data_IF_804524725658
#
_entry.id   IF_804524725658
#
_cell.length_a   1.000
_cell.length_b   1.000
_cell.length_c   1.000
_cell.angle_alpha   90.00
_cell.angle_beta   90.00
_cell.angle_gamma   90.00
#
_symmetry.space_group_name_H-M   'P 1'
#
loop_
_entity.id
_entity.type
_entity.pdbx_description
1 polymer ?
#
# COMPACT_ATOMS: atom_id res chain seq x y z
N UNK A 1 -4.31 14.61 -29.12
CA UNK A 1 -2.82 14.75 -29.27
C UNK A 1 -2.30 16.36 -29.81
N UNK A 2 -2.87 17.33 -29.80
CA UNK A 2 -2.12 18.37 -29.92
C UNK A 2 -2.03 19.23 -28.89
N UNK A 3 -2.58 18.81 -27.94
CA UNK A 3 -2.37 19.58 -26.43
C UNK A 3 -0.89 18.67 -25.58
N UNK A 4 -0.67 17.74 -25.96
CA UNK A 4 0.89 17.26 -25.93
C UNK A 4 1.86 17.80 -26.49
N UNK A 5 1.66 18.23 -27.66
CA UNK A 5 2.76 18.69 -28.61
C UNK A 5 2.85 20.09 -27.75
N UNK A 6 1.95 20.75 -27.59
CA UNK A 6 1.53 22.23 -27.12
C UNK A 6 2.90 22.18 -25.21
N UNK A 7 2.16 21.06 -24.77
CA UNK A 7 2.93 20.53 -23.32
C UNK A 7 4.17 20.06 -23.55
N UNK A 8 4.72 19.82 -24.18
CA UNK A 8 6.24 19.20 -24.83
C UNK A 8 7.34 19.92 -25.30
N UNK A 9 6.50 21.32 -25.82
CA UNK A 9 7.16 22.44 -26.10
C UNK A 9 7.39 22.80 -25.19
N UNK A 10 6.44 23.63 -23.70
CA UNK A 10 6.62 23.94 -23.21
C UNK A 10 7.79 23.76 -21.89
N UNK A 11 7.89 22.40 -22.00
CA UNK A 11 8.54 21.48 -21.25
C UNK A 11 10.42 21.75 -21.80
N UNK A 12 10.41 21.30 -23.19
CA UNK A 12 11.53 21.79 -23.93
C UNK A 12 12.04 23.73 -23.66
N UNK A 13 11.08 24.29 -24.13
CA UNK A 13 11.50 25.80 -23.89
C UNK A 13 11.91 26.05 -22.46
N UNK A 14 11.02 25.33 -21.28
CA UNK A 14 11.77 25.30 -19.86
C UNK A 14 13.10 24.87 -19.76
N UNK A 15 13.82 23.93 -20.28
CA UNK A 15 14.63 23.24 -20.35
C UNK A 15 15.90 23.84 -21.53
N UNK A 16 15.23 24.59 -22.55
CA UNK A 16 16.55 25.38 -22.92
C UNK A 16 16.94 26.73 -22.10
N UNK A 17 15.66 27.31 -21.72
CA UNK A 17 16.21 28.55 -20.61
C UNK A 17 16.97 28.25 -19.62
N UNK A 18 16.91 27.00 -19.40
CA UNK A 18 17.45 26.40 -18.30
C UNK A 18 18.97 25.76 -18.51
N UNK A 19 19.68 25.78 -19.82
CA UNK A 19 20.97 25.76 -20.39
C UNK A 19 21.51 27.00 -19.86
N UNK A 20 20.78 27.61 -20.78
CA UNK A 20 21.13 29.52 -20.67
C UNK A 20 21.34 30.40 -19.14
N UNK A 21 20.90 29.59 -18.40
CA UNK A 21 20.81 30.25 -16.85
C UNK A 21 21.66 29.15 -16.15
N UNK A 22 22.24 28.08 -16.26
CA UNK A 22 22.94 27.23 -15.38
C UNK A 22 24.25 27.71 -15.51
N UNK A 23 24.62 29.04 -15.00
CA UNK A 23 26.41 28.96 -14.27
C UNK A 23 26.49 27.60 -13.52
N UNK A 24 25.56 26.89 -12.82
CA UNK A 24 26.10 26.12 -11.16
C UNK A 24 26.60 25.08 -12.23
N UNK A 25 26.32 24.59 -13.14
CA UNK A 25 26.33 23.12 -13.89
C UNK A 25 27.69 22.87 -14.33
N UNK A 26 28.85 24.55 -14.69
CA UNK A 26 29.96 24.24 -14.95
C UNK A 26 30.59 24.06 -13.71
N UNK A 27 30.25 24.10 -12.27
CA UNK A 27 31.15 23.69 -11.16
C UNK A 27 31.00 22.13 -11.47
N UNK A 28 30.24 21.64 -11.59
CA UNK A 28 30.20 19.98 -11.74
C UNK A 28 30.77 19.03 -12.98
N UNK A 29 31.35 18.37 -12.93
CA UNK A 29 32.47 17.70 -13.78
C UNK A 29 31.91 17.02 -15.41
N UNK A 30 32.70 17.20 -15.99
CA UNK A 30 31.94 16.80 -17.11
C UNK A 30 31.03 15.43 -17.41
N UNK A 31 31.24 14.69 -16.46
CA UNK A 31 29.99 13.68 -16.32
C UNK A 31 28.29 13.81 -16.47
N UNK A 32 28.30 14.70 -15.59
CA UNK A 32 27.05 14.92 -14.70
C UNK A 32 26.50 15.90 -16.14
N UNK A 33 27.62 16.75 -16.66
CA UNK A 33 26.72 17.70 -18.03
C UNK A 33 26.14 16.51 -19.07
N UNK A 34 26.53 15.44 -19.69
CA UNK A 34 26.60 14.47 -20.10
C UNK A 34 24.89 14.02 -19.97
N UNK A 35 24.24 13.35 -18.82
CA UNK A 35 23.54 13.42 -17.90
C UNK A 35 22.16 14.33 -18.26
N UNK A 36 22.49 15.64 -18.08
CA UNK A 36 21.21 16.55 -18.02
C UNK A 36 21.12 16.49 -19.50
N UNK A 37 21.49 16.30 -20.62
CA UNK A 37 21.11 16.41 -21.78
C UNK A 37 20.05 14.85 -22.34
N UNK A 38 19.98 13.87 -21.29
CA UNK A 38 19.16 12.81 -21.70
C UNK A 38 17.78 13.10 -21.72
N UNK A 39 17.23 13.65 -20.91
CA UNK A 39 15.73 14.49 -20.62
C UNK A 39 15.44 15.00 -21.90
N UNK A 40 16.24 15.69 -22.95
CA UNK A 40 16.07 16.52 -24.17
C UNK A 40 15.99 15.79 -25.14
N UNK A 41 17.29 14.84 -25.25
CA UNK A 41 16.73 13.22 -26.12
C UNK A 41 15.45 12.51 -26.22
N UNK A 42 15.51 12.55 -24.87
CA UNK A 42 14.00 12.05 -24.72
C UNK A 42 13.10 12.64 -25.10
N UNK A 43 12.91 14.08 -24.64
CA UNK A 43 11.92 14.94 -25.08
C UNK A 43 11.75 15.06 -27.30
N UNK A 44 12.98 15.31 -27.56
CA UNK A 44 12.66 15.16 -28.70
C UNK A 44 12.33 13.56 -29.46
N UNK A 45 12.93 12.61 -29.13
CA UNK A 45 12.23 11.32 -29.82
C UNK A 45 10.70 11.12 -29.14
N UNK A 46 10.26 11.86 -28.12
CA UNK A 46 8.58 11.76 -27.74
C UNK A 46 7.99 12.73 -29.17
N UNK A 47 8.79 13.80 -29.40
CA UNK A 47 8.18 14.71 -30.61
C UNK A 47 8.49 14.55 -31.80
N UNK A 48 9.41 14.28 -31.85
CA UNK A 48 9.85 13.91 -33.63
C UNK A 48 10.03 13.06 -34.16
N UNK A 49 9.87 11.56 -33.66
CA UNK A 49 9.76 10.43 -33.87
C UNK A 49 8.21 9.60 -33.18
N UNK A 50 7.37 9.65 -33.58
CA UNK A 50 6.02 9.24 -32.87
C UNK A 50 6.31 8.00 -33.21
N UNK A 51 6.92 7.42 -34.05
CA UNK A 51 6.56 5.80 -34.52
C UNK A 51 7.50 5.05 -33.64
N UNK A 52 9.05 5.39 -33.04
CA UNK A 52 9.36 5.24 -31.56
C UNK A 52 8.81 4.63 -30.13
N UNK A 53 8.12 5.71 -30.13
CA UNK A 53 7.18 5.26 -28.88
C UNK A 53 5.83 4.17 -29.28
N UNK A 54 5.74 4.02 -30.18
CA UNK A 54 4.73 2.68 -30.90
C UNK A 54 5.73 1.80 -30.42
N UNK A 55 6.80 1.42 -30.91
CA UNK A 55 7.69 0.08 -31.03
C UNK A 55 7.85 0.34 -29.11
N UNK A 56 7.83 -1.37 -28.51
CA UNK A 56 8.28 -1.64 -27.40
C UNK A 56 9.05 -1.48 -26.86
N UNK A 57 10.63 -1.00 -27.63
CA UNK A 57 12.10 -0.66 -27.88
C UNK A 57 12.15 1.04 -27.78
N UNK A 58 11.14 1.61 -28.19
CA UNK A 58 11.40 2.90 -28.03
C UNK A 58 10.59 3.38 -26.42
N UNK A 59 9.92 2.86 -26.04
CA UNK A 59 9.26 2.91 -24.74
C UNK A 59 10.49 2.86 -23.90
N UNK A 60 10.84 1.36 -23.61
CA UNK A 60 11.59 1.26 -23.15
C UNK A 60 13.23 1.94 -22.60
N UNK A 61 13.69 2.29 -24.20
CA UNK A 61 14.78 3.28 -24.18
C UNK A 61 14.59 4.52 -23.68
N UNK A 62 13.27 5.42 -23.89
CA UNK A 62 12.65 6.31 -22.91
C UNK A 62 12.56 6.61 -21.51
N UNK A 63 12.38 5.31 -21.34
CA UNK A 63 12.24 4.98 -19.85
C UNK A 63 13.25 5.34 -19.07
N UNK A 64 14.55 4.93 -19.58
CA UNK A 64 15.73 4.50 -19.02
C UNK A 64 16.32 5.80 -19.93
N UNK A 65 15.92 6.63 -20.03
CA UNK A 65 16.54 7.40 -20.60
C UNK A 65 16.12 8.88 -19.51
N UNK A 66 14.45 8.58 -19.07
CA UNK A 66 14.22 9.36 -17.98
C UNK A 66 14.40 9.39 -16.56
N UNK A 67 14.64 7.66 -16.39
CA UNK A 67 15.42 7.35 -15.15
C UNK A 67 17.07 7.66 -14.98
N UNK A 68 17.49 7.76 -16.07
CA UNK A 68 19.01 8.42 -15.82
C UNK A 68 19.14 9.51 -15.86
N UNK A 69 18.22 10.49 -15.88
CA UNK A 69 17.81 12.21 -15.92
C UNK A 69 17.58 11.98 -14.25
N UNK A 70 16.58 11.06 -13.49
CA UNK A 70 16.33 11.43 -12.09
C UNK A 70 17.58 10.97 -11.09
N UNK A 71 18.07 10.18 -11.69
CA UNK A 71 19.36 9.88 -11.28
C UNK A 71 20.27 10.60 -11.09
N UNK A 72 20.88 11.06 -11.97
CA UNK A 72 21.85 12.50 -11.91
C UNK A 72 21.18 13.67 -11.67
N UNK A 73 19.41 14.04 -11.74
CA UNK A 73 19.57 15.21 -10.81
C UNK A 73 19.30 14.97 -8.76
N UNK A 74 19.37 13.61 -8.45
CA UNK A 74 19.62 12.96 -7.55
C UNK A 74 20.97 13.44 -7.01
N UNK A 75 21.75 12.29 -7.56
CA UNK A 75 23.36 12.97 -7.62
C UNK A 75 23.56 13.97 -6.91
N UNK A 76 23.32 15.24 -8.19
CA UNK A 76 23.32 16.65 -8.43
C UNK A 76 23.01 17.20 -6.89
N UNK A 77 21.58 17.18 -6.80
CA UNK A 77 20.94 17.78 -5.40
C UNK A 77 21.78 17.15 -3.97
N UNK A 78 22.33 15.77 -3.82
CA UNK A 78 23.31 15.56 -2.92
C UNK A 78 24.62 15.58 -3.14
N UNK A 79 24.93 16.23 -3.86
CA UNK A 79 26.89 16.83 -3.79
C UNK A 79 26.85 18.35 -4.00
N UNK A 80 25.56 19.06 -3.82
CA UNK A 80 25.25 20.80 -3.77
C UNK A 80 25.42 20.61 -2.41
N UNK A 81 26.64 21.96 -2.08
CA UNK A 81 26.64 22.42 -0.83
C UNK A 81 25.50 22.75 -0.63
N UNK A 82 25.00 22.87 0.91
CA UNK A 82 23.82 23.59 1.63
C UNK A 82 23.44 25.00 0.96
N UNK A 83 22.40 25.21 0.93
CA UNK A 83 21.79 26.35 0.88
C UNK A 83 21.29 26.92 -0.82
N UNK A 84 21.34 26.69 -1.95
CA UNK A 84 21.04 27.43 -2.79
C UNK A 84 20.97 26.38 -4.29
N UNK A 85 19.85 25.74 -3.96
CA UNK A 85 19.59 25.00 -5.30
C UNK A 85 18.95 25.97 -6.11
N UNK A 86 19.56 25.96 -7.46
CA UNK A 86 19.66 26.83 -8.74
C UNK A 86 17.89 26.40 -8.75
N UNK A 87 17.42 27.42 -9.56
CA UNK A 87 16.08 27.54 -10.38
C UNK A 87 15.92 26.72 -11.38
N UNK A 88 17.18 26.40 -11.85
CA UNK A 88 17.45 25.61 -13.29
C UNK A 88 17.01 23.84 -12.17
N UNK A 89 17.78 24.03 -11.33
CA UNK A 89 17.33 22.30 -11.04
C UNK A 89 16.36 22.03 -10.71
N UNK A 90 14.81 22.80 -10.24
CA UNK A 90 13.69 22.56 -10.25
C UNK A 90 13.00 23.25 -11.56
N UNK A 91 13.49 23.83 -12.55
CA UNK A 91 12.35 23.35 -13.92
C UNK A 91 12.76 22.40 -14.46
N UNK A 92 14.35 21.64 -13.77
CA UNK A 92 14.74 20.31 -14.69
C UNK A 92 13.91 19.16 -14.03
N UNK A 93 13.52 19.36 -12.74
CA UNK A 93 12.34 18.53 -11.48
C UNK A 93 11.14 18.37 -12.50
N UNK A 94 10.62 19.53 -13.06
CA UNK A 94 9.34 19.42 -13.31
C UNK A 94 9.14 19.16 -15.17
N UNK A 95 10.66 18.92 -15.56
CA UNK A 95 10.52 18.29 -16.34
C UNK A 95 10.54 16.88 -16.79
N UNK A 96 11.11 16.52 -16.00
CA UNK A 96 11.24 15.12 -15.67
C UNK A 96 9.78 14.23 -15.43
N UNK A 97 9.26 15.38 -14.35
CA UNK A 97 8.14 14.85 -13.67
C UNK A 97 7.00 14.93 -15.09
N UNK A 98 7.18 15.51 -15.74
CA UNK A 98 6.19 15.77 -17.09
C UNK A 98 6.79 14.79 -17.72
N UNK A 99 7.71 14.41 -18.05
CA UNK A 99 8.32 13.27 -18.86
C UNK A 99 7.74 11.81 -18.67
N UNK A 100 7.55 11.73 -16.98
CA UNK A 100 7.21 10.80 -16.36
C UNK A 100 5.50 10.76 -16.47
N UNK A 101 4.86 11.75 -16.55
CA UNK A 101 3.39 11.20 -16.84
C UNK A 101 3.26 10.84 -17.76
N UNK A 102 4.00 11.64 -18.77
CA UNK A 102 3.72 11.25 -20.23
C UNK A 102 4.15 9.81 -20.48
N UNK A 103 5.29 9.56 -20.05
CA UNK A 103 5.30 7.74 -20.33
C UNK A 103 4.57 6.80 -19.38
N UNK A 104 4.00 7.18 -18.35
CA UNK A 104 2.74 6.44 -17.96
C UNK A 104 1.70 6.49 -18.75
N UNK A 105 1.01 7.85 -19.31
CA UNK A 105 0.17 7.65 -20.50
C UNK A 105 0.49 7.02 -21.24
N UNK A 106 1.85 6.38 -21.98
CA UNK A 106 2.02 5.71 -23.39
C UNK A 106 2.16 3.89 -22.94
N UNK A 107 2.45 3.88 -21.63
CA UNK A 107 2.38 2.61 -21.25
C UNK A 107 1.18 2.24 -20.76
N UNK A 108 0.07 2.66 -20.66
CA UNK A 108 -1.43 2.50 -20.70
C UNK A 108 -2.19 2.07 -21.48
N UNK A 109 -1.66 2.68 -22.68
CA UNK A 109 -2.41 2.30 -24.00
C UNK A 109 -1.63 0.77 -24.57
N UNK A 110 -1.01 0.49 -23.62
CA UNK A 110 -0.55 -0.79 -24.56
C UNK A 110 -1.40 -2.17 -24.56
N UNK A 111 -2.28 -2.14 -23.66
CA UNK A 111 -3.31 -3.36 -22.83
C UNK A 111 -3.70 -4.03 -24.35
N UNK A 112 -4.27 -3.72 -25.42
CA UNK A 112 -4.77 -3.74 -26.77
C UNK A 112 -3.88 -4.88 -27.90
N UNK A 113 -2.51 -4.92 -27.70
CA UNK A 113 -1.53 -5.26 -28.36
C UNK A 113 -0.61 -6.79 -28.38
N UNK A 114 -1.06 -6.97 -26.74
CA UNK A 114 -0.39 -8.24 -26.59
C UNK A 114 -0.67 -9.53 -25.74
N UNK A 115 -0.16 -10.31 -25.57
CA UNK A 115 -0.21 -11.45 -24.96
C UNK A 115 -0.65 -11.37 -23.45
N UNK A 116 -1.68 -12.12 -23.21
CA UNK A 116 -2.48 -12.20 -21.72
C UNK A 116 -1.82 -11.72 -20.36
N UNK A 117 -0.10 -12.55 -20.47
CA UNK A 117 0.89 -12.60 -19.68
C UNK A 117 1.55 -11.33 -19.37
N UNK A 118 2.16 -11.00 -20.43
CA UNK A 118 2.90 -9.39 -20.91
C UNK A 118 1.93 -7.99 -20.58
N UNK A 119 0.37 -8.20 -20.39
CA UNK A 119 -0.36 -7.48 -20.04
C UNK A 119 -0.18 -7.13 -18.97
N UNK A 120 -0.69 -8.56 -17.86
CA UNK A 120 0.19 -8.49 -16.39
C UNK A 120 0.87 -7.90 -16.00
N UNK A 121 2.32 -8.11 -16.92
CA UNK A 121 3.28 -7.35 -16.55
C UNK A 121 3.38 -5.88 -16.51
N UNK A 122 2.94 -5.45 -17.99
CA UNK A 122 2.61 -3.96 -18.32
C UNK A 122 1.71 -2.98 -16.92
N UNK A 123 0.91 -3.82 -16.91
CA UNK A 123 -0.08 -2.77 -15.72
C UNK A 123 0.69 -2.68 -14.33
N UNK A 124 1.46 -3.73 -14.13
CA UNK A 124 2.43 -3.43 -12.77
C UNK A 124 3.39 -1.73 -13.34
N UNK A 125 3.78 -2.08 -14.58
CA UNK A 125 4.70 -0.78 -14.77
C UNK A 125 4.29 0.43 -14.23
N UNK A 126 3.10 0.45 -15.02
CA UNK A 126 2.35 2.13 -14.29
C UNK A 126 2.36 2.50 -12.88
N UNK A 127 1.89 1.62 -12.03
CA UNK A 127 1.72 1.63 -10.51
C UNK A 127 3.44 2.07 -10.23
N UNK A 128 4.25 1.31 -10.30
CA UNK A 128 5.73 1.24 -9.95
C UNK A 128 6.10 2.76 -10.67
N UNK A 129 6.05 3.40 -11.81
CA UNK A 129 6.37 4.48 -12.39
C UNK A 129 6.10 5.66 -11.73
N UNK A 130 4.96 5.41 -10.99
CA UNK A 130 3.90 6.40 -10.17
C UNK A 130 4.43 6.69 -9.05
N UNK A 131 4.39 5.37 -8.22
CA UNK A 131 4.88 5.28 -6.68
C UNK A 131 6.39 5.48 -6.93
N UNK A 132 7.52 5.40 -8.21
CA UNK A 132 8.82 6.01 -8.07
C UNK A 132 8.72 7.01 -8.14
N UNK A 133 7.85 7.69 -8.93
CA UNK A 133 7.64 9.22 -9.45
C UNK A 133 7.82 10.40 -8.03
N UNK A 134 6.94 9.31 -6.78
CA UNK A 134 6.33 10.17 -6.05
C UNK A 134 7.52 10.08 -4.89
N UNK A 135 8.10 8.95 -4.59
CA UNK A 135 9.11 8.50 -4.31
C UNK A 135 10.43 10.27 -4.49
N UNK A 136 10.56 10.00 -5.89
CA UNK A 136 11.54 10.70 -6.39
C UNK A 136 11.73 12.45 -6.18
N UNK A 137 9.96 12.57 -6.00
CA UNK A 137 9.58 14.17 -5.45
C UNK A 137 9.71 14.39 -4.32
N UNK A 138 9.41 13.47 -3.66
CA UNK A 138 9.91 13.43 -2.03
C UNK A 138 11.54 13.78 -1.83
N UNK A 139 12.00 12.69 -2.08
CA UNK A 139 13.47 13.03 -1.97
C UNK A 139 14.19 13.80 -2.07
N UNK A 140 13.42 14.85 -3.86
CA UNK A 140 14.00 15.94 -4.35
C UNK A 140 13.53 17.11 -3.01
N UNK A 141 12.49 17.15 -2.49
CA UNK A 141 11.88 17.81 -2.01
C UNK A 141 12.57 17.89 -0.77
N UNK A 142 12.69 17.20 -0.14
CA UNK A 142 13.43 17.15 1.12
C UNK A 142 14.89 17.36 1.23
N UNK A 143 15.65 16.73 0.43
CA UNK A 143 17.12 17.17 0.36
C UNK A 143 17.36 18.78 -0.38
N UNK A 144 16.32 19.21 -1.33
CA UNK A 144 16.80 20.19 -2.12
C UNK A 144 16.02 21.56 -1.32
N UNK A 145 15.04 21.39 -0.51
CA UNK A 145 14.83 22.58 0.53
C UNK A 145 15.39 22.30 1.76
N UNK A 146 16.21 21.57 2.43
CA UNK A 146 16.86 21.28 3.49
C UNK A 146 16.12 21.18 4.34
N UNK A 147 15.32 20.30 4.19
CA UNK A 147 14.19 19.96 4.93
C UNK A 147 14.31 19.64 6.43
N UNK A 148 14.83 19.55 7.98
CA UNK A 148 14.89 19.21 9.13
C UNK A 148 14.64 17.94 8.81
N UNK A 149 15.37 16.55 8.81
CA UNK A 149 15.59 15.52 9.02
C UNK A 149 14.65 14.72 10.02
N UNK A 150 14.51 15.35 11.09
CA UNK A 150 13.23 15.48 12.17
C UNK A 150 11.99 15.48 11.92
N UNK A 151 11.64 16.56 10.73
CA UNK A 151 10.46 16.55 10.38
C UNK A 151 10.00 15.61 9.19
N UNK A 152 10.76 15.69 8.18
CA UNK A 152 10.37 14.55 7.53
C UNK A 152 11.89 14.60 6.49
N UNK A 153 12.41 12.90 7.26
CA UNK A 153 13.66 12.03 5.91
C UNK A 153 13.59 11.98 4.91
N UNK A 154 14.34 11.90 4.39
CA UNK A 154 14.72 11.63 2.64
C UNK A 154 14.04 10.28 2.26
N UNK A 155 14.02 9.14 1.53
CA UNK A 155 13.69 8.25 1.51
C UNK A 155 15.03 7.47 1.26
N UNK A 156 15.66 7.76 1.06
CA UNK A 156 17.54 7.25 0.68
C UNK A 156 17.79 6.72 2.03
N UNK A 157 17.78 8.30 2.83
CA UNK A 157 17.80 8.41 4.29
C UNK A 157 17.07 6.46 5.11
N UNK A 158 15.86 6.69 4.77
CA UNK A 158 14.80 5.73 5.48
C UNK A 158 15.28 4.35 4.86
N UNK A 159 15.82 4.26 3.75
CA UNK A 159 16.62 3.29 2.86
C UNK A 159 17.83 2.85 3.57
N UNK A 160 18.41 3.69 3.99
CA UNK A 160 19.17 3.27 4.99
C UNK A 160 19.27 2.74 6.35
N UNK A 161 18.19 3.74 7.07
CA UNK A 161 18.26 3.06 8.50
C UNK A 161 17.09 1.73 8.63
N UNK A 162 16.73 1.51 6.87
CA UNK A 162 16.16 0.11 6.85
C UNK A 162 17.18 -0.94 7.21
N UNK A 163 18.16 -0.61 5.73
CA UNK A 163 19.16 -2.08 6.16
C UNK A 163 20.22 -1.48 7.48
N UNK A 164 20.51 -0.67 8.00
CA UNK A 164 20.95 -1.18 9.41
C UNK A 164 20.40 -1.55 10.40
N UNK A 165 19.33 -1.52 10.21
CA UNK A 165 17.70 -1.69 11.67
C UNK A 165 17.80 -3.04 11.22
N UNK A 166 18.01 -4.14 10.22
CA UNK A 166 17.44 -4.84 9.80
C UNK A 166 16.90 -6.04 10.51
N UNK A 167 17.72 -6.23 11.68
CA UNK A 167 17.93 -7.25 12.98
C UNK A 167 16.84 -7.04 13.85
N UNK A 168 16.71 -5.52 14.57
CA UNK A 168 15.91 -5.32 15.25
C UNK A 168 14.39 -5.13 14.48
N UNK A 169 14.47 -4.52 13.34
CA UNK A 169 12.85 -4.35 12.40
C UNK A 169 12.37 -6.08 12.18
N UNK A 170 13.30 -7.20 11.90
CA UNK A 170 12.71 -8.18 12.03
C UNK A 170 12.23 -8.93 13.63
N UNK A 171 12.63 -9.00 14.42
CA UNK A 171 12.42 -8.47 15.66
C UNK A 171 10.82 -7.86 16.12
N UNK A 172 10.53 -6.52 16.12
CA UNK A 172 9.32 -5.85 15.86
C UNK A 172 8.90 -6.50 15.15
N UNK A 173 8.73 -7.27 13.88
CA UNK A 173 7.95 -7.54 12.81
C UNK A 173 7.44 -9.15 13.69
N UNK A 174 8.37 -9.95 14.02
CA UNK A 174 7.96 -11.16 14.94
C UNK A 174 6.92 -11.12 15.89
N UNK A 175 7.30 -9.98 16.75
CA UNK A 175 6.55 -9.45 17.70
C UNK A 175 5.41 -9.35 17.43
N UNK A 176 5.10 -8.13 16.52
CA UNK A 176 3.79 -7.55 16.35
C UNK A 176 3.13 -8.23 15.49
N UNK A 177 3.65 -9.12 14.69
CA UNK A 177 2.93 -9.07 13.25
C UNK A 177 2.86 -11.08 13.32
N UNK A 178 3.65 -11.61 14.09
CA UNK A 178 3.66 -13.02 13.75
C UNK A 178 2.38 -13.71 15.01
N UNK A 179 3.18 -12.77 16.16
CA UNK A 179 2.29 -13.18 17.24
C UNK A 179 1.17 -12.87 17.73
N UNK A 180 1.32 -11.19 17.54
CA UNK A 180 -0.23 -10.30 18.37
C UNK A 180 -0.98 -10.37 16.80
N UNK A 181 -0.75 -9.78 15.89
CA UNK A 181 -1.54 -9.87 14.77
C UNK A 181 -2.20 -11.29 14.47
N UNK A 182 -1.32 -11.72 14.23
CA UNK A 182 -2.32 -13.26 13.82
C UNK A 182 -2.64 -13.76 14.09
N UNK A 183 -2.04 -14.40 16.24
CA UNK A 183 -2.77 -14.85 16.84
C UNK A 183 -4.49 -14.09 17.32
N UNK A 184 -3.96 -12.85 17.35
CA UNK A 184 -5.80 -12.14 17.37
C UNK A 184 -6.69 -12.08 16.17
N UNK A 185 -6.04 -12.17 15.33
CA UNK A 185 -6.70 -11.88 13.94
C UNK A 185 -7.72 -13.67 14.00
N UNK A 186 -6.72 -14.43 14.23
CA UNK A 186 -7.25 -16.21 14.23
C UNK A 186 -8.32 -15.84 15.09
N UNK A 187 -8.39 -15.64 16.24
CA UNK A 187 -9.53 -15.83 17.46
C UNK A 187 -10.53 -14.83 17.18
N UNK A 188 -10.15 -13.38 17.18
CA UNK A 188 -10.85 -12.92 16.21
C UNK A 188 -12.26 -13.06 15.25
N UNK A 189 -11.30 -13.20 14.13
CA UNK A 189 -12.23 -13.69 12.77
C UNK A 189 -13.16 -15.50 13.32
N UNK A 190 -12.43 -16.50 13.79
CA UNK A 190 -12.69 -17.81 13.97
C UNK A 190 -13.92 -17.42 14.86
N UNK A 191 -13.57 -16.77 16.05
CA UNK A 191 -14.41 -16.92 17.31
C UNK A 191 -16.00 -16.35 16.82
N UNK A 192 -15.54 -14.85 15.57
CA UNK A 192 -16.92 -13.87 15.18
C UNK A 192 -17.63 -14.87 14.36
N UNK A 193 -16.68 -16.05 13.80
CA UNK A 193 -17.46 -16.41 12.12
C UNK A 193 -18.33 -17.77 12.72
N UNK A 194 -17.77 -18.19 14.25
CA UNK A 194 -19.08 -19.27 14.62
C UNK A 194 -19.88 -19.25 15.45
N UNK A 195 -19.32 -17.64 15.77
CA UNK A 195 -20.58 -17.00 16.90
C UNK A 195 -21.91 -16.54 15.48
N UNK A 196 -21.22 -15.99 14.43
CA UNK A 196 -22.07 -15.94 13.21
C UNK A 196 -23.23 -16.85 12.78
N UNK A 197 -22.68 -18.43 12.53
CA UNK A 197 -23.41 -19.40 12.36
C UNK A 197 -24.06 -19.63 13.76
N UNK A 198 -24.01 -19.85 14.97
CA UNK A 198 -24.67 -19.44 16.06
C UNK A 198 -26.17 -18.65 16.04
N UNK A 199 -25.78 -17.50 16.14
CA UNK A 199 -26.96 -16.42 15.38
C UNK A 199 -27.61 -16.76 14.67
N UNK A 200 -27.02 -16.97 13.82
CA UNK A 200 -27.73 -17.65 12.02
C UNK A 200 -29.06 -18.46 12.89
N UNK A 201 -28.69 -19.56 13.69
CA UNK A 201 -29.44 -20.33 13.85
C UNK A 201 -30.88 -20.06 15.28
N UNK A 202 -29.93 -19.43 15.58
CA UNK A 202 -30.65 -18.94 16.84
C UNK A 202 -31.50 -17.52 16.99
N UNK A 203 -32.47 -17.22 16.62
CA UNK A 203 -33.29 -15.80 16.31
C UNK A 203 -33.05 -15.14 17.50
N UNK A 204 -33.46 -15.40 18.75
CA UNK A 204 -33.19 -14.25 20.20
C UNK A 204 -31.11 -13.99 20.08
N UNK A 205 -30.44 -14.89 20.01
CA UNK A 205 -29.19 -14.31 19.65
C UNK A 205 -29.03 -13.13 18.71
N UNK A 206 -29.49 -13.09 17.37
CA UNK A 206 -29.40 -12.04 16.36
C UNK A 206 -29.86 -10.57 16.74
N UNK A 207 -31.37 -10.83 17.88
CA UNK A 207 -32.02 -9.29 18.19
C UNK A 207 -31.12 -9.28 19.44
N UNK A 208 -30.33 -9.51 20.27
CA UNK A 208 -29.42 -9.30 21.26
C UNK A 208 -27.96 -8.82 20.49
N UNK A 209 -27.26 -9.41 19.96
CA UNK A 209 -25.73 -9.40 19.25
C UNK A 209 -25.51 -8.15 18.26
N UNK A 210 -26.35 -8.06 17.60
CA UNK A 210 -26.29 -7.34 16.52
C UNK A 210 -26.25 -5.58 17.01
N UNK A 211 -27.60 -5.17 17.90
CA UNK A 211 -27.31 -3.75 18.00
C UNK A 211 -26.02 -3.90 19.47
N UNK A 212 -25.84 -4.91 20.13
CA UNK A 212 -24.08 -4.83 20.45
C UNK A 212 -23.22 -4.74 19.44
N UNK A 213 -23.28 -5.44 18.60
CA UNK A 213 -21.90 -5.46 17.82
C UNK A 213 -21.85 -4.02 16.88
N UNK A 214 -22.82 -3.04 16.65
CA UNK A 214 -22.69 -2.05 16.43
C UNK A 214 -22.10 -0.43 17.40
N UNK A 215 -22.18 -1.04 18.80
CA UNK A 215 -21.88 -0.49 19.80
C UNK A 215 -20.11 -0.92 20.18
N UNK A 216 -19.88 -2.03 20.12
CA UNK A 216 -18.46 -2.42 20.42
C UNK A 216 -17.72 -1.50 19.27
N UNK A 217 -17.94 -1.57 18.14
CA UNK A 217 -17.41 -0.95 16.86
C UNK A 217 -17.25 0.80 17.26
N UNK A 218 -17.87 0.93 17.51
CA UNK A 218 -18.13 2.38 18.30
C UNK A 218 -17.02 2.66 19.56
N UNK A 219 -16.22 1.18 19.95
CA UNK A 219 -15.23 1.46 21.15
C UNK A 219 -13.97 2.15 20.65
N UNK A 220 -13.89 3.00 21.72
CA UNK A 220 -12.78 3.93 20.95
C UNK A 220 -10.82 2.53 21.63
N UNK A 221 -10.19 2.19 20.78
CA UNK A 221 -9.30 1.29 20.53
C UNK A 221 -8.43 1.78 21.90
N UNK A 222 -8.02 3.45 21.79
CA UNK A 222 -6.84 3.69 23.07
C UNK A 222 -7.48 3.77 24.75
N UNK A 223 -8.50 3.49 24.89
CA UNK A 223 -9.29 3.10 25.80
C UNK A 223 -9.59 2.06 25.88
N UNK A 224 -9.26 0.78 25.10
CA UNK A 224 -9.47 -0.79 25.25
C UNK A 224 -7.95 -1.17 25.46
N UNK A 225 -6.93 -0.48 24.87
CA UNK A 225 -5.59 -1.07 25.23
C UNK A 225 -4.98 -1.07 26.23
N UNK A 226 -5.02 -0.16 27.16
CA UNK A 226 -4.38 -0.24 28.60
C UNK A 226 -5.41 -1.88 29.63
N UNK A 227 -6.45 -1.33 28.95
CA UNK A 227 -7.45 -2.32 29.76
C UNK A 227 -6.93 -4.34 29.22
N UNK A 228 -6.87 -4.26 28.46
CA UNK A 228 -6.59 -5.50 27.70
C UNK A 228 -4.68 -5.62 28.26
N UNK A 229 -4.31 -4.70 28.49
CA UNK A 229 -2.66 -4.24 29.35
C UNK A 229 -2.67 -5.75 30.81
N UNK A 230 -3.67 -4.61 31.17
CA UNK A 230 -3.81 -4.65 32.88
C UNK A 230 -4.34 -6.46 32.97
N UNK A 231 -4.90 -6.66 32.09
CA UNK A 231 -5.72 -8.02 32.31
C UNK A 231 -4.76 -9.65 31.28
N UNK A 232 -3.97 -9.20 30.44
CA UNK A 232 -3.21 -10.29 29.80
C UNK A 232 -1.97 -9.84 29.83
N UNK A 233 -0.70 -8.31 30.26
CA UNK A 233 0.48 -8.34 30.96
C UNK A 233 0.71 -7.15 29.16
N UNK A 234 2.22 -7.16 29.68
CA UNK A 234 2.57 -6.38 28.76
C UNK A 234 2.99 -7.66 27.50
N UNK A 235 3.03 -8.75 26.94
CA UNK A 235 3.73 -9.41 25.89
C UNK A 235 2.72 -9.06 25.15
N UNK A 236 2.91 -10.03 23.75
CA UNK A 236 1.99 -9.86 22.80
C UNK A 236 0.43 -10.58 23.05
N UNK A 237 0.25 -11.02 23.99
CA UNK A 237 -0.91 -11.41 24.47
C UNK A 237 -2.12 -10.61 24.46
N UNK A 238 -2.12 -9.48 25.27
CA UNK A 238 -2.57 -8.18 25.24
C UNK A 238 -3.04 -7.53 24.07
N UNK A 239 -2.42 -7.85 22.89
CA UNK A 239 -2.48 -7.06 21.93
C UNK A 239 -3.07 -7.90 20.75
N UNK A 240 -2.87 -8.77 21.04
CA UNK A 240 -3.70 -9.98 20.72
C UNK A 240 -5.40 -10.16 21.11
N UNK A 241 -5.25 -9.70 22.11
CA UNK A 241 -6.85 -9.58 22.65
C UNK A 241 -7.71 -8.37 21.99
N UNK A 242 -6.55 -7.40 22.07
CA UNK A 242 -7.31 -5.98 21.22
C UNK A 242 -7.61 -6.20 19.53
N UNK A 243 -6.83 -6.85 19.04
CA UNK A 243 -7.03 -7.51 17.73
C UNK A 243 -8.03 -8.24 17.42
N UNK A 244 -8.02 -9.28 18.42
CA UNK A 244 -9.66 -10.32 18.64
C UNK A 244 -10.85 -9.00 18.76
N UNK A 245 -10.65 -8.30 19.59
CA UNK A 245 -12.28 -7.51 20.17
C UNK A 245 -12.51 -7.00 18.10
N UNK A 246 -10.96 -6.39 17.96
CA UNK A 246 -11.47 -5.52 16.65
C UNK A 246 -12.31 -6.17 15.27
N UNK A 247 -11.31 -7.10 15.13
CA UNK A 247 -11.95 -8.11 14.23
C UNK A 247 -13.43 -9.52 14.41
N UNK A 248 -13.44 -9.29 15.88
CA UNK A 248 -14.61 -10.24 15.95
C UNK A 248 -16.06 -9.99 15.13
N UNK A 249 -16.52 -8.65 15.24
CA UNK A 249 -17.26 -7.67 14.80
C UNK A 249 -18.01 -7.95 13.73
N UNK A 250 -16.55 -7.28 12.96
CA UNK A 250 -16.92 -7.31 10.96
C UNK A 250 -16.72 -8.34 10.43
N UNK A 251 -16.20 -9.65 11.21
CA UNK A 251 -15.96 -10.85 10.56
C UNK A 251 -17.62 -11.15 10.85
N UNK A 252 -18.36 -11.35 12.39
CA UNK A 252 -19.70 -11.54 12.38
C UNK A 252 -20.75 -11.20 11.59
N UNK A 253 -20.50 -9.32 11.56
CA UNK A 253 -21.85 -8.86 10.76
C UNK A 253 -21.48 -9.35 9.11
N UNK A 254 -20.47 -9.31 8.58
CA UNK A 254 -20.08 -9.78 7.31
C UNK A 254 -20.66 -11.31 7.04
N UNK A 255 -20.47 -12.25 8.01
CA UNK A 255 -20.63 -13.69 7.98
C UNK A 255 -22.09 -13.89 7.70
N UNK A 256 -23.02 -13.00 8.76
CA UNK A 256 -24.65 -13.01 9.02
C UNK A 256 -24.86 -12.55 7.37
N UNK A 257 -24.26 -11.33 6.97
CA UNK A 257 -24.89 -10.75 5.92
C UNK A 257 -25.32 -11.68 4.68
N UNK A 258 -23.68 -12.60 4.56
CA UNK A 258 -23.10 -13.44 3.52
C UNK A 258 -24.42 -14.46 3.78
N UNK A 259 -24.81 -15.44 5.22
CA UNK A 259 -25.56 -15.73 5.00
C UNK A 259 -26.86 -15.51 4.83
N UNK A 260 -27.33 -14.47 4.81
CA UNK A 260 -28.70 -14.01 4.17
C UNK A 260 -28.98 -13.43 2.90
N UNK A 261 -27.85 -13.56 2.00
CA UNK A 261 -28.00 -13.72 0.71
C UNK A 261 -28.21 -14.25 -0.35
N UNK A 262 -28.39 -15.54 0.53
CA UNK A 262 -29.01 -16.50 -0.62
C UNK A 262 -30.36 -16.51 -1.17
N UNK A 263 -30.23 -16.37 -2.29
CA UNK A 263 -31.79 -16.34 -3.12
C UNK A 263 -32.85 -17.23 -2.47
N UNK A 264 -33.86 -16.60 -2.72
CA UNK A 264 -35.03 -17.49 -2.38
C UNK A 264 -36.02 -19.02 -2.97
N UNK A 265 -35.02 -18.90 -4.09
CA UNK A 265 -35.14 -20.08 -5.01
C UNK A 265 -34.45 -20.83 -4.73
N UNK A 266 -33.45 -20.74 -4.44
CA UNK A 266 -32.21 -21.84 -4.06
C UNK A 266 -32.79 -22.48 -2.51
N UNK A 267 -33.25 -21.36 -1.43
CA UNK A 267 -33.70 -21.81 -0.53
C UNK A 267 -35.23 -23.31 -0.62
N UNK A 268 -35.88 -22.51 -1.24
CA UNK A 268 -37.23 -23.37 -1.79
C UNK A 268 -36.80 -24.33 -2.11
N UNK A 269 -35.83 -24.88 -2.98
CA UNK A 269 -35.09 -26.34 -3.74
C UNK A 269 -34.58 -26.72 -2.72
N UNK A 270 -33.64 -26.32 -1.76
CA UNK A 270 -33.60 -27.02 -0.61
C UNK A 270 -34.44 -27.98 0.57
N UNK A 271 -35.76 -26.62 0.70
CA UNK A 271 -36.96 -27.22 1.17
C UNK A 271 -37.57 -28.56 0.58
N UNK A 272 -37.78 -28.34 -0.78
CA UNK A 272 -38.26 -29.20 -1.72
C UNK A 272 -37.66 -30.80 -1.26
N UNK A 273 -36.28 -30.43 -1.10
CA UNK A 273 -35.74 -31.83 -0.70
C UNK A 273 -35.35 -32.01 0.82
N UNK A 274 -36.10 -31.15 1.52
CA UNK A 274 -36.17 -31.81 2.81
C UNK A 274 -34.69 -31.52 3.41
N UNK A 275 -34.30 -30.79 3.28
CA UNK A 275 -32.97 -30.60 3.27
C UNK A 275 -32.95 -30.05 5.07
N UNK A 276 -32.31 -30.33 6.16
CA UNK A 276 -31.88 -29.88 7.29
C UNK A 276 -31.18 -28.47 7.56
N UNK A 277 -31.15 -27.87 8.15
CA UNK A 277 -30.25 -26.85 8.56
C UNK A 277 -28.91 -26.62 8.23
N UNK A 278 -28.44 -27.94 8.88
CA UNK A 278 -26.96 -28.44 8.24
C UNK A 278 -26.48 -28.24 7.08
N UNK A 279 -27.47 -29.01 6.22
CA UNK A 279 -27.39 -29.40 4.75
C UNK A 279 -27.43 -28.21 4.00
N UNK A 280 -28.32 -27.40 4.14
CA UNK A 280 -28.64 -26.25 3.80
C UNK A 280 -27.64 -25.14 4.29
N UNK A 281 -26.90 -24.96 5.25
CA UNK A 281 -25.95 -24.53 5.63
C UNK A 281 -24.52 -24.82 5.07
N UNK A 282 -24.30 -26.27 4.81
CA UNK A 282 -23.11 -26.05 4.63
C UNK A 282 -23.12 -26.30 2.93
N UNK A 283 -24.03 -26.57 2.33
CA UNK A 283 -24.47 -27.15 0.77
C UNK A 283 -24.67 -25.53 -0.28
N UNK A 284 -25.32 -24.36 0.49
CA UNK A 284 -25.77 -23.55 -0.21
C UNK A 284 -25.42 -22.32 0.47
N UNK A 285 -25.96 -22.07 1.67
CA UNK A 285 -25.62 -21.18 2.31
C UNK A 285 -24.25 -20.64 2.56
N UNK A 286 -23.28 -21.44 2.98
CA UNK A 286 -21.86 -21.03 3.41
C UNK A 286 -21.70 -20.56 1.83
N UNK A 287 -21.30 -21.76 1.05
CA UNK A 287 -20.52 -21.41 -0.46
C UNK A 287 -20.98 -19.97 -1.03
N UNK A 288 -22.44 -19.84 -0.86
CA UNK A 288 -22.67 -18.14 -1.37
C UNK A 288 -22.13 -16.94 -0.04
N UNK A 289 -22.03 -17.36 0.98
CA UNK A 289 -21.51 -16.51 1.74
C UNK A 289 -19.85 -16.06 1.81
N UNK A 290 -19.31 -17.23 0.79
CA UNK A 290 -17.39 -17.20 0.98
C UNK A 290 -17.40 -15.21 0.48
N UNK A 291 -17.80 -14.88 -0.48
CA UNK A 291 -17.10 -13.55 -0.63
C UNK A 291 -17.39 -12.91 0.12
N UNK A 292 -18.39 -12.51 1.02
CA UNK A 292 -18.60 -11.48 2.40
C UNK A 292 -17.92 -11.97 3.66
N UNK A 293 -17.42 -13.17 3.46
CA UNK A 293 -16.46 -13.84 4.72
C UNK A 293 -15.40 -13.39 4.14
N UNK A 294 -14.53 -13.65 2.68
CA UNK A 294 -13.40 -13.01 2.29
C UNK A 294 -13.48 -11.48 2.71
N UNK A 295 -14.14 -10.19 1.88
CA UNK A 295 -14.09 -9.41 2.11
C UNK A 295 -14.71 -8.90 3.92
N UNK A 296 -14.70 -9.54 5.16
CA UNK A 296 -14.39 -9.23 6.28
C UNK A 296 -13.33 -9.62 6.41
N UNK A 297 -12.63 -10.85 6.30
CA UNK A 297 -11.10 -11.15 6.69
C UNK A 297 -9.98 -9.92 6.08
N UNK A 298 -10.47 -9.59 4.50
CA UNK A 298 -9.15 -8.32 4.01
C UNK A 298 -9.83 -7.12 5.12
N UNK A 299 -10.88 -6.61 5.17
CA UNK A 299 -11.09 -5.58 6.42
C UNK A 299 -10.11 -5.73 7.72
N UNK A 300 -10.61 -7.15 7.96
CA UNK A 300 -10.02 -7.36 9.55
C UNK A 300 -8.47 -7.37 9.38
N UNK A 301 -7.70 -7.89 8.32
CA UNK A 301 -6.18 -8.15 8.24
C UNK A 301 -5.33 -6.84 8.65
N UNK A 302 -6.34 -5.17 8.15
CA UNK A 302 -5.81 -4.12 8.28
C UNK A 302 -6.27 -3.88 9.49
N UNK A 303 -7.50 -3.86 9.93
CA UNK A 303 -7.83 -3.28 11.82
C UNK A 303 -6.99 -4.34 12.54
N UNK A 304 -6.44 -5.65 11.71
CA UNK A 304 -5.65 -6.42 13.24
C UNK A 304 -4.30 -5.81 13.13
N UNK A 305 -3.57 -5.18 12.64
CA UNK A 305 -2.16 -4.39 12.27
C UNK A 305 -2.31 -3.29 13.06
N UNK A 306 -3.87 -2.02 12.60
CA UNK A 306 -3.76 -1.22 13.23
C UNK A 306 -4.07 -1.39 14.90
N UNK A 307 -4.70 -2.39 15.16
CA UNK A 307 -4.73 -2.71 16.22
C UNK A 307 -3.64 -2.84 17.36
N UNK A 308 -2.65 -3.63 16.70
CA UNK A 308 -1.71 -4.20 17.48
C UNK A 308 -0.73 -3.15 17.97
N UNK A 309 -0.40 -2.36 16.97
CA UNK A 309 0.60 -1.41 16.39
C UNK A 309 -0.20 0.33 18.05
N UNK A 310 -1.29 -0.02 17.66
CA UNK A 310 -1.65 0.92 18.60
C UNK A 310 -1.49 0.56 19.96
N UNK A 311 -2.09 -0.55 20.34
CA UNK A 311 -1.82 -1.36 21.36
C UNK A 311 -0.62 -1.73 22.44
N UNK A 312 -0.23 -1.34 21.06
CA UNK A 312 2.05 -1.35 21.65
C UNK A 312 2.15 0.04 22.05
N UNK A 313 1.86 0.74 22.01
CA UNK A 313 1.98 2.11 22.57
C UNK A 313 1.71 2.45 23.90
N UNK A 314 0.39 1.63 24.84
CA UNK A 314 0.32 1.57 25.57
C UNK A 314 1.27 0.20 26.69
N UNK A 315 1.68 -0.21 26.23
CA UNK A 315 2.85 -1.09 26.88
C UNK A 315 3.11 -2.62 26.31
N UNK A 316 4.36 -2.09 26.00
CA UNK A 316 4.91 -3.83 25.51
C UNK A 316 6.36 -4.02 26.08
N UNK A 317 6.64 -5.47 25.93
CA UNK A 317 8.14 -5.59 25.93
C UNK A 317 9.25 -4.66 25.32
N UNK A 318 10.25 -4.57 25.40
CA UNK A 318 11.21 -3.49 24.81
C UNK A 318 11.27 -3.98 23.42
N UNK A 319 10.39 -4.86 22.43
CA UNK A 319 10.08 -5.15 20.79
C UNK A 319 9.00 -4.94 20.54
N UNK A 320 8.79 -4.60 19.56
CA UNK A 320 7.26 -4.35 18.57
C UNK A 320 7.52 -3.03 18.06
N UNK A 321 6.34 -3.42 16.71
CA UNK A 321 6.40 -2.15 15.68
C UNK A 321 6.01 -0.66 16.39
N UNK A 322 4.94 -0.91 17.04
CA UNK A 322 4.27 0.05 17.50
C UNK A 322 5.25 0.94 18.62
N UNK A 323 5.71 0.04 19.61
CA UNK A 323 6.77 0.21 20.02
C UNK A 323 8.17 1.14 19.87
N UNK A 324 8.50 0.45 18.76
CA UNK A 324 9.54 1.37 18.06
C UNK A 324 9.18 2.72 17.00
N UNK A 325 7.89 2.61 16.57
CA UNK A 325 7.39 3.61 16.46
C UNK A 325 7.38 5.14 17.82
N UNK A 326 7.00 4.41 18.83
CA UNK A 326 6.91 5.91 19.80
C UNK A 326 7.88 5.88 20.41
N UNK A 327 9.01 4.98 20.81
CA UNK A 327 10.26 5.66 21.63
C UNK A 327 11.28 6.24 20.11
N UNK A 328 11.36 5.65 19.43
CA UNK A 328 12.07 6.34 18.14
C UNK A 328 11.43 7.78 17.79
N UNK A 329 10.52 7.90 18.12
CA UNK A 329 10.15 9.77 17.95
C UNK A 329 10.11 10.35 18.78
N UNK A 330 9.88 9.60 20.33
CA UNK A 330 11.07 10.42 21.25
C UNK A 330 11.98 10.58 21.57
N UNK A 331 13.14 9.96 20.54
CA UNK A 331 14.52 9.63 20.31
C UNK A 331 14.92 11.07 19.21
N UNK A 332 14.24 10.99 18.63
CA UNK A 332 14.30 12.13 16.92
C UNK A 332 14.87 11.55 16.14
N UNK A 333 14.69 10.10 15.86
CA UNK A 333 15.06 9.34 15.06
C UNK A 333 14.30 8.83 13.94
N UNK A 334 13.77 9.93 13.65
CA UNK A 334 12.58 9.78 12.24
C UNK A 334 13.00 8.71 11.13
N UNK A 335 14.04 8.85 10.83
CA UNK A 335 14.19 7.77 9.76
C UNK A 335 14.14 6.48 10.14
N UNK A 336 14.09 5.89 11.46
CA UNK A 336 14.20 4.49 11.76
C UNK A 336 12.36 4.57 12.19
N UNK A 337 11.05 5.72 12.36
CA UNK A 337 10.20 5.56 12.79
C UNK A 337 9.86 5.55 11.27
N UNK A 338 9.83 5.57 10.22
CA UNK A 338 9.55 5.73 8.47
C UNK A 338 9.40 4.17 8.31
N UNK A 339 11.07 3.77 8.40
CA UNK A 339 11.57 2.01 8.16
C UNK A 339 10.78 1.58 8.98
N UNK A 340 10.15 1.42 10.32
CA UNK A 340 9.31 0.83 10.49
C UNK A 340 7.85 0.85 10.38
N UNK A 341 7.50 1.59 9.79
CA UNK A 341 6.06 1.72 9.01
C UNK A 341 6.08 1.10 7.69
N UNK A 342 7.10 1.88 7.10
CA UNK A 342 7.55 0.43 5.84
C UNK A 342 7.23 -0.69 5.84
N UNK A 343 7.81 -1.39 6.99
CA UNK A 343 7.84 -2.95 7.41
C UNK A 343 6.39 -3.17 7.78
N UNK A 344 5.71 -2.57 8.96
CA UNK A 344 3.97 -2.34 8.72
C UNK A 344 3.30 -2.54 7.68
N UNK A 345 3.81 -1.29 6.61
CA UNK A 345 2.96 -1.44 5.07
C UNK A 345 3.21 -2.57 3.86
N UNK A 346 4.31 -2.97 4.49
CA UNK A 346 4.72 -4.61 3.93
C UNK A 346 4.10 -5.59 4.43
N UNK A 347 4.21 -5.56 5.30
CA UNK A 347 3.05 -6.58 6.27
C UNK A 347 1.82 -6.19 6.18
N UNK A 348 1.15 -5.70 6.15
CA UNK A 348 -0.01 -5.45 5.84
C UNK A 348 -0.81 -5.24 4.51
N UNK A 349 0.29 -4.73 3.92
CA UNK A 349 -0.26 -5.35 2.32
C UNK A 349 0.34 -6.78 1.98
N UNK A 350 0.86 -7.62 2.22
CA UNK A 350 1.26 -8.37 2.00
C UNK A 350 0.33 -9.74 2.56
N UNK A 351 -0.10 -9.62 3.75
CA UNK A 351 -1.64 -9.87 4.27
C UNK A 351 -2.86 -9.74 3.39
N UNK A 352 -3.09 -8.79 3.15
CA UNK A 352 -4.21 -8.07 2.51
C UNK A 352 -4.02 -9.22 0.72
N UNK A 353 -2.68 -9.16 0.18
CA UNK A 353 -2.79 -10.03 -1.26
C UNK A 353 -3.03 -11.24 -0.81
N UNK A 354 -2.30 -11.63 0.21
CA UNK A 354 -2.90 -13.57 0.63
C UNK A 354 -4.26 -13.53 0.56
N UNK A 355 -5.04 -13.02 1.54
CA UNK A 355 -6.13 -13.19 1.69
C UNK A 355 -7.04 -12.75 0.26
N UNK A 356 -6.87 -12.18 -0.52
CA UNK A 356 -7.50 -11.69 -1.92
C UNK A 356 -6.88 -12.87 -2.59
N UNK A 357 -5.56 -13.31 -2.82
CA UNK A 357 -5.02 -14.43 -3.81
C UNK A 357 -6.11 -15.72 -3.38
N UNK A 358 -6.32 -15.91 -1.79
CA UNK A 358 -7.30 -17.21 -0.98
C UNK A 358 -8.57 -17.12 -1.92
N UNK A 359 -8.80 -15.53 -1.84
CA UNK A 359 -10.79 -15.27 -2.28
C UNK A 359 -10.97 -16.08 -3.27
N UNK A 360 -9.82 -15.15 -4.50
CA UNK A 360 -9.74 -16.01 -6.07
C UNK A 360 -9.73 -17.46 -6.07
N UNK A 361 -9.43 -17.75 -5.35
CA UNK A 361 -9.20 -19.28 -5.68
C UNK A 361 -10.49 -20.37 -4.94
N UNK A 362 -10.99 -19.65 -3.75
CA UNK A 362 -12.54 -20.58 -3.77
C UNK A 362 -13.32 -19.76 -3.60
N UNK A 363 -13.65 -18.36 -4.36
CA UNK A 363 -14.93 -17.75 -5.14
C UNK A 363 -15.12 -17.55 -6.24
N UNK A 364 -13.65 -17.84 -7.17
CA UNK A 364 -13.67 -17.70 -8.33
C UNK A 364 -14.53 -18.07 -9.63
N UNK A 365 -15.60 -19.06 -8.87
CA UNK A 365 -16.62 -19.67 -9.58
C UNK A 365 -18.19 -18.72 -9.39
N UNK A 366 -17.87 -17.36 -8.73
CA UNK A 366 -19.15 -16.32 -8.01
C UNK A 366 -19.32 -15.71 -9.02
N UNK A 367 -20.63 -15.38 -9.36
CA UNK A 367 -20.62 -14.35 -10.58
C UNK A 367 -19.95 -13.08 -10.46
N UNK A 368 -20.10 -12.61 -9.41
CA UNK A 368 -18.69 -11.00 -9.16
C UNK A 368 -17.66 -11.15 -9.62
N UNK A 369 -16.99 -12.63 -10.18
CA UNK A 369 -15.60 -12.45 -10.62
C UNK A 369 -15.47 -12.62 -12.16
N UNK A 370 -16.81 -13.10 -12.48
CA UNK A 370 -17.05 -13.39 -14.40
C UNK A 370 -17.14 -11.92 -14.51
N UNK A 371 -17.25 -10.64 -13.90
CA UNK A 371 -17.79 -9.64 -14.60
C UNK A 371 -16.40 -8.45 -14.53
N UNK A 372 -15.20 -8.94 -15.94
CA UNK A 372 -14.26 -8.44 -16.22
C UNK A 372 -13.49 -8.82 -17.28
#
# INVERSE_FOLDING_TARGET
MKNYIILNWIFCIGFLVQLIFSRVWMSYGSSTILFAFQPLLASFLVIYRPTVIKAMSGKILISLLILSGCIASLNSVHSAETGALSWGIWLYVVTLVGLLWQLMGFWSQIENLLNKNVVVAINLVVPVLFGGMLLYLWEMLTVGFDVPQVLLPPPSMIGMAFVNSLEMLWADFQQTFLKAVLAGFILGCGSGFIVAVMVDKIPFLQRGLLPLGNLASALPIVGVAPIMVMWFGFDWQSKAAVVMIMTFFPMLVNTLTGLKSTGQIELDLMHSYAADYWQMLIKVRLPNSLPFIFNALKINSTLALIGAIVAEFFGTPIVGMGFRISTEIGRMNVDVVWATIAVAALSGSFFYALLAFLERQFTGWHPSFRVG
#
